data_IF_628060552671
#
_entry.id   IF_628060552671
#
_cell.length_a   1.000
_cell.length_b   1.000
_cell.length_c   1.000
_cell.angle_alpha   90.00
_cell.angle_beta   90.00
_cell.angle_gamma   90.00
#
_symmetry.space_group_name_H-M   'P 1'
#
loop_
_entity.id
_entity.type
_entity.pdbx_description
1 polymer ?
#
# COMPACT_ATOMS: atom_id res chain seq x y z
N UNK A 1 3.35 -15.64 3.43
CA UNK A 1 2.39 -15.16 2.49
C UNK A 1 3.04 -14.19 1.00
N UNK A 2 2.56 -14.13 0.17
CA UNK A 2 3.10 -13.55 -0.74
C UNK A 2 1.91 -12.68 -1.83
N UNK A 3 2.11 -11.44 -1.87
CA UNK A 3 1.50 -10.40 -2.03
C UNK A 3 0.62 -10.57 -3.44
N UNK A 4 0.71 -11.44 -3.92
CA UNK A 4 -0.01 -11.86 -5.73
C UNK A 4 -1.53 -12.85 -4.94
N UNK A 5 -1.11 -13.25 -3.86
CA UNK A 5 -2.55 -14.29 -3.30
C UNK A 5 -3.44 -13.64 -2.27
N UNK A 6 -2.82 -12.01 -2.18
CA UNK A 6 -3.76 -10.94 -1.89
C UNK A 6 -4.55 -10.30 -2.76
N UNK A 7 -3.90 -9.76 -3.39
CA UNK A 7 -4.45 -8.84 -4.27
C UNK A 7 -4.69 -9.77 -5.51
N UNK A 8 -6.33 -9.73 -5.92
CA UNK A 8 -7.23 -10.15 -7.13
C UNK A 8 -7.16 -9.80 -8.32
N UNK A 9 -6.94 -7.75 -8.27
CA UNK A 9 -6.95 -7.27 -9.58
C UNK A 9 -5.97 -7.20 -10.22
N UNK A 10 -5.68 -7.04 -11.49
CA UNK A 10 -4.81 -7.05 -12.09
C UNK A 10 -4.01 -5.60 -12.14
N UNK A 11 -2.31 -5.65 -11.15
CA UNK A 11 -1.65 -4.63 -10.97
C UNK A 11 -0.87 -4.29 -11.84
N UNK A 12 -0.10 -2.94 -12.51
CA UNK A 12 0.86 -2.62 -13.00
C UNK A 12 1.77 -3.27 -12.39
N UNK A 13 3.03 -3.85 -12.98
CA UNK A 13 4.30 -4.20 -11.74
C UNK A 13 5.00 -2.97 -11.06
N UNK A 14 4.76 -1.60 -11.10
CA UNK A 14 4.69 -0.42 -10.53
C UNK A 14 4.13 -0.37 -9.39
N UNK A 15 2.85 -0.43 -9.57
CA UNK A 15 2.10 -0.75 -8.54
C UNK A 15 2.03 -1.99 -7.58
N UNK A 16 2.73 -3.07 -8.25
CA UNK A 16 2.75 -4.24 -7.44
C UNK A 16 4.30 -4.16 -6.42
N UNK A 17 5.15 -3.94 -7.23
CA UNK A 17 6.54 -3.51 -6.88
C UNK A 17 6.30 -2.57 -5.47
N UNK A 18 5.88 -1.35 -5.49
CA UNK A 18 4.93 -0.37 -4.62
C UNK A 18 4.69 -0.82 -3.17
N UNK A 19 3.66 -1.48 -3.37
CA UNK A 19 2.63 -2.56 -2.42
C UNK A 19 3.99 -3.75 -2.05
N UNK A 20 4.79 -3.83 -2.77
CA UNK A 20 5.73 -5.08 -2.09
C UNK A 20 6.16 -4.23 -1.11
N UNK A 21 7.13 -3.27 -1.30
CA UNK A 21 8.14 -2.29 -0.67
C UNK A 21 7.40 -1.57 0.46
N UNK A 22 5.81 -1.18 0.69
CA UNK A 22 5.46 -1.46 1.67
C UNK A 22 5.07 -1.56 2.24
N UNK A 23 4.64 -3.28 1.81
CA UNK A 23 4.48 -4.26 2.94
C UNK A 23 6.22 -4.97 3.71
N UNK A 24 7.16 -4.48 2.55
CA UNK A 24 8.30 -5.10 3.09
C UNK A 24 8.67 -3.97 4.67
N UNK A 25 8.33 -2.83 4.49
CA UNK A 25 8.37 -1.93 5.83
C UNK A 25 7.67 -2.28 6.69
N UNK A 26 6.34 -1.75 6.77
CA UNK A 26 5.32 -2.58 7.65
C UNK A 26 4.65 -4.21 8.50
N UNK A 27 5.74 -5.10 7.52
CA UNK A 27 5.02 -6.34 7.49
C UNK A 27 3.64 -7.09 6.84
N UNK A 28 3.81 -7.64 5.86
CA UNK A 28 2.64 -8.55 5.49
C UNK A 28 1.63 -9.04 6.39
N UNK A 29 1.58 -9.11 7.60
CA UNK A 29 0.76 -9.76 8.00
C UNK A 29 0.14 -10.95 7.55
N UNK A 30 -0.79 -11.06 8.21
CA UNK A 30 -2.52 -11.71 7.51
C UNK A 30 -3.46 -11.38 6.55
N UNK A 31 -4.21 -11.97 6.08
CA UNK A 31 -5.48 -11.42 5.12
C UNK A 31 -6.57 -10.93 6.25
N UNK A 32 -6.67 -10.77 7.44
CA UNK A 32 -7.62 -10.11 8.49
C UNK A 32 -6.65 -9.11 9.23
N UNK A 33 -4.90 -9.38 9.12
CA UNK A 33 -4.24 -7.81 10.28
C UNK A 33 -3.28 -7.91 9.86
N UNK A 34 -2.73 -6.57 9.77
CA UNK A 34 -1.39 -6.22 8.82
C UNK A 34 -1.72 -5.99 7.51
N UNK A 35 -0.92 -5.77 6.80
CA UNK A 35 -1.11 -5.06 5.17
C UNK A 35 -1.60 -6.02 4.41
N UNK A 36 -1.95 -7.21 5.01
CA UNK A 36 -3.05 -8.25 4.00
C UNK A 36 -4.48 -8.19 4.19
N UNK A 37 -4.73 -7.28 5.36
CA UNK A 37 -6.31 -7.22 6.18
C UNK A 37 -6.46 -5.99 5.75
N UNK A 38 -5.52 -4.70 5.57
CA UNK A 38 -5.99 -3.52 5.12
C UNK A 38 -6.77 -2.66 4.61
N UNK A 39 -7.07 -1.28 4.56
CA UNK A 39 -7.60 -0.77 3.73
C UNK A 39 -7.44 -0.64 2.29
N UNK A 40 -5.66 -0.46 2.22
CA UNK A 40 -5.01 -0.54 0.86
C UNK A 40 -5.31 -1.16 0.18
N UNK A 41 -5.31 -2.90 0.18
CA UNK A 41 -5.10 -4.15 -0.65
C UNK A 41 -7.34 -3.68 -1.01
N UNK A 42 -8.08 -3.62 0.26
CA UNK A 42 -9.13 -3.26 -0.30
C UNK A 42 -9.57 -2.28 -1.50
N UNK A 43 -9.00 -1.28 -1.59
CA UNK A 43 -9.30 -0.23 -2.25
C UNK A 43 -8.66 -0.58 -3.33
N UNK A 44 -7.46 -1.55 -3.57
CA UNK A 44 -6.98 -2.10 -4.89
C UNK A 44 -7.68 -2.63 -5.19
N UNK A 45 -8.26 -3.77 -4.57
CA UNK A 45 -9.16 -5.43 -5.06
C UNK A 45 -10.46 -4.65 -5.39
N UNK A 46 -10.72 -3.26 -5.24
CA UNK A 46 -12.43 -2.88 -6.06
C UNK A 46 -13.46 -3.45 -4.34
N UNK A 47 -12.71 -3.45 -3.25
CA UNK A 47 -13.66 -4.00 -2.33
C UNK A 47 -14.29 -2.58 -1.27
N UNK A 48 -13.06 -1.64 -1.74
CA UNK A 48 -13.46 -0.86 -0.73
C UNK A 48 -13.15 0.78 -1.69
N UNK A 49 -14.30 2.23 -1.15
CA UNK A 49 -13.77 3.42 -2.46
C UNK A 49 -13.36 4.68 -1.48
N UNK A 50 -12.80 3.27 -0.76
CA UNK A 50 -12.03 4.74 0.38
C UNK A 50 -10.71 5.70 0.12
N UNK A 51 -10.59 6.92 0.21
CA UNK A 51 -9.30 7.20 -0.21
C UNK A 51 -8.20 6.67 -0.23
N UNK A 52 -7.32 6.06 -1.08
CA UNK A 52 -5.83 4.82 -1.08
C UNK A 52 -5.13 6.14 -0.14
N UNK A 53 -4.63 7.19 -0.97
CA UNK A 53 -4.00 7.90 0.22
C UNK A 53 -4.15 7.97 1.84
N UNK A 54 -5.39 8.38 1.77
CA UNK A 54 -5.54 8.14 3.64
C UNK A 54 -5.12 7.01 4.07
N UNK A 55 -5.66 5.94 3.32
CA UNK A 55 -5.18 4.68 3.96
C UNK A 55 -3.74 3.72 3.51
N UNK A 56 -3.09 4.48 3.12
CA UNK A 56 -1.29 4.74 2.92
C UNK A 56 -1.03 5.85 3.61
N UNK A 57 -1.27 6.66 4.04
CA UNK A 57 -0.83 7.77 4.86
C UNK A 57 -0.77 7.16 6.38
N UNK A 58 -1.90 6.22 6.76
CA UNK A 58 -2.11 5.72 7.95
C UNK A 58 -0.91 4.87 8.17
N UNK A 59 0.04 4.47 7.40
CA UNK A 59 0.70 3.85 7.69
C UNK A 59 1.91 4.92 7.88
N UNK A 60 1.86 5.60 8.84
CA UNK A 60 2.84 6.99 8.93
C UNK A 60 3.86 6.75 10.48
N UNK A 61 3.40 5.10 11.10
CA UNK A 61 3.14 5.23 12.73
C UNK A 61 4.64 4.17 12.35
N UNK A 62 5.58 4.50 13.27
CA UNK A 62 6.67 3.68 13.84
C UNK A 62 7.13 3.44 15.12
N UNK A 63 7.00 1.94 15.99
CA UNK A 63 7.18 2.17 17.15
C UNK A 63 6.46 2.76 17.85
N UNK A 64 4.68 3.09 17.86
CA UNK A 64 4.00 4.44 17.86
C UNK A 64 3.87 5.50 18.06
N UNK A 65 5.13 6.01 17.57
CA UNK A 65 5.12 7.43 17.19
C UNK A 65 5.10 7.71 15.88
N UNK A 66 4.51 8.93 14.97
CA UNK A 66 4.54 9.45 13.76
C UNK A 66 5.96 9.57 13.17
N UNK A 67 6.54 9.05 12.35
CA UNK A 67 7.67 9.24 11.70
C UNK A 67 8.00 10.05 10.38
N UNK A 68 8.22 11.44 10.86
CA UNK A 68 8.02 12.38 9.05
C UNK A 68 8.94 11.46 8.12
N UNK A 69 10.00 10.73 7.99
CA UNK A 69 10.51 9.95 7.45
C UNK A 69 9.55 8.39 6.88
N UNK A 70 8.75 8.39 7.23
CA UNK A 70 7.96 7.48 6.73
C UNK A 70 6.67 7.94 5.73
N UNK A 71 6.38 9.22 6.60
CA UNK A 71 5.64 10.52 5.56
C UNK A 71 6.22 11.07 4.33
N UNK A 72 7.55 11.24 4.15
CA UNK A 72 8.27 11.54 2.87
C UNK A 72 8.03 10.22 1.86
N UNK A 73 7.87 8.99 2.73
CA UNK A 73 8.39 7.70 1.87
C UNK A 73 6.88 7.38 1.56
N UNK A 74 6.52 7.77 2.32
CA UNK A 74 4.76 6.97 1.72
C UNK A 74 3.99 7.80 0.54
N UNK A 75 4.58 9.08 0.58
CA UNK A 75 4.29 9.86 -0.91
C UNK A 75 4.65 10.12 -2.11
N UNK A 76 6.41 9.34 -1.96
CA UNK A 76 6.73 8.98 -3.13
C UNK A 76 6.44 7.96 -3.46
N UNK A 77 6.03 6.79 -2.63
CA UNK A 77 5.59 5.65 -3.22
C UNK A 77 4.02 5.96 -3.87
N UNK A 78 3.34 6.30 -3.25
CA UNK A 78 1.92 6.94 -4.13
C UNK A 78 2.24 8.01 -5.48
N UNK A 79 3.23 8.13 -5.26
CA UNK A 79 3.54 9.05 -6.59
C UNK A 79 4.15 7.97 -7.58
N UNK A 80 4.61 7.32 -7.55
CA UNK A 80 5.12 5.96 -8.41
C UNK A 80 3.86 4.85 -8.90
N UNK A 81 2.80 5.23 -7.55
CA UNK A 81 1.63 4.17 -7.92
C UNK A 81 1.09 5.19 -9.09
N UNK A 82 0.80 6.48 -8.90
CA UNK A 82 -0.41 7.13 -9.81
C UNK A 82 0.69 7.49 -11.12
N UNK A 83 1.93 7.10 -11.34
CA UNK A 83 2.83 7.51 -12.33
C UNK A 83 2.80 6.74 -13.15
N UNK A 84 2.96 5.77 -12.77
CA UNK A 84 2.43 4.37 -13.51
C UNK A 84 0.83 4.38 -14.26
N UNK A 85 0.09 4.69 -13.87
CA UNK A 85 -1.57 5.51 -14.41
C UNK A 85 -1.20 6.56 -15.66
N UNK A 86 -0.03 7.23 -15.22
CA UNK A 86 0.04 8.69 -16.11
C UNK A 86 0.62 8.49 -17.19
N UNK A 87 1.13 7.02 -17.68
CA UNK A 87 1.91 7.19 -18.85
C UNK A 87 0.52 6.12 -19.68
N UNK A 88 -0.37 7.37 -20.37
CA UNK A 88 -1.43 6.90 -21.74
C UNK A 88 -0.47 7.69 -23.35
#
# INVERSE_FOLDING_TARGET
MRLKNIVKVNLTQSQFDVLTILCYNNGIGNNSRGFGGSTVVKITNGECSENLDLAWKAWDKSQGSISSGLIKRRETELEIYYKDNYTR
#
